data_IF_258620639237
#
_entry.id   IF_258620639237
#
_cell.length_a   1.000
_cell.length_b   1.000
_cell.length_c   1.000
_cell.angle_alpha   90.00
_cell.angle_beta   90.00
_cell.angle_gamma   90.00
#
_symmetry.space_group_name_H-M   'P 1'
#
loop_
_entity.id
_entity.type
_entity.pdbx_description
1 polymer ?
#
# COMPACT_ATOMS: atom_id res chain seq x y z
N UNK A 1 -8.89 27.58 -62.89
CA UNK A 1 -8.18 28.43 -61.81
C UNK A 1 -9.56 27.92 -60.95
N UNK A 2 -9.38 27.07 -59.59
CA UNK A 2 -9.80 26.74 -58.32
C UNK A 2 -11.36 27.22 -58.49
N UNK A 3 -12.01 26.04 -58.51
CA UNK A 3 -13.01 25.45 -57.44
C UNK A 3 -12.97 25.24 -56.17
N UNK A 4 -13.12 26.11 -55.40
CA UNK A 4 -13.72 26.00 -54.14
C UNK A 4 -14.80 24.61 -53.34
N UNK A 5 -14.78 23.74 -52.71
CA UNK A 5 -15.15 23.12 -52.16
C UNK A 5 -15.63 23.06 -50.97
N UNK A 6 -16.70 23.40 -50.20
CA UNK A 6 -17.11 24.05 -48.80
C UNK A 6 -16.81 22.17 -48.26
N UNK A 7 -15.78 22.24 -47.24
CA UNK A 7 -16.23 20.75 -46.89
C UNK A 7 -16.79 21.46 -44.82
N UNK A 8 -17.87 20.46 -44.95
CA UNK A 8 -18.91 20.45 -44.03
C UNK A 8 -18.54 19.78 -43.03
N UNK A 9 -17.25 20.03 -41.56
CA UNK A 9 -16.85 19.37 -40.82
C UNK A 9 -18.09 18.91 -39.54
N UNK A 10 -18.40 17.78 -39.97
CA UNK A 10 -19.49 17.31 -38.94
C UNK A 10 -18.92 16.91 -37.53
N UNK A 11 -19.38 18.03 -36.74
CA UNK A 11 -19.12 17.64 -35.43
C UNK A 11 -19.84 16.75 -34.92
N UNK A 12 -19.27 15.73 -34.30
CA UNK A 12 -19.96 14.68 -33.98
C UNK A 12 -20.03 14.92 -32.81
N UNK A 13 -21.40 15.09 -32.11
CA UNK A 13 -22.02 15.47 -30.31
C UNK A 13 -21.71 14.09 -30.29
N UNK A 14 -20.81 13.90 -29.11
CA UNK A 14 -20.53 12.69 -28.09
C UNK A 14 -21.70 12.92 -27.07
N UNK A 15 -22.71 11.82 -26.90
CA UNK A 15 -23.36 12.48 -25.42
C UNK A 15 -22.67 13.17 -24.39
N UNK A 16 -23.05 14.27 -24.29
CA UNK A 16 -22.58 14.04 -22.67
C UNK A 16 -22.99 12.85 -21.59
N UNK A 17 -22.02 12.55 -21.18
CA UNK A 17 -22.42 11.28 -20.37
C UNK A 17 -22.63 12.18 -18.97
N UNK A 18 -24.18 11.26 -18.45
CA UNK A 18 -24.46 11.80 -17.05
C UNK A 18 -23.36 11.61 -16.11
N UNK A 19 -23.73 13.09 -15.13
CA UNK A 19 -23.06 12.87 -13.80
C UNK A 19 -22.50 11.49 -13.54
N UNK A 20 -21.66 10.70 -13.67
CA UNK A 20 -20.77 9.31 -12.90
C UNK A 20 -21.14 9.77 -11.30
N UNK A 21 -21.97 8.93 -11.00
CA UNK A 21 -21.98 8.85 -9.36
C UNK A 21 -20.90 7.66 -8.73
N UNK A 22 -19.88 8.55 -8.48
CA UNK A 22 -18.79 8.20 -8.44
C UNK A 22 -18.92 7.38 -6.83
N UNK A 23 -19.44 8.45 -5.94
CA UNK A 23 -20.27 7.55 -4.45
C UNK A 23 -20.77 6.72 -4.30
N UNK A 24 -21.58 5.96 -5.73
CA UNK A 24 -22.39 5.25 -5.66
C UNK A 24 -21.61 3.67 -5.86
N UNK A 25 -20.76 3.98 -7.04
CA UNK A 25 -20.09 2.85 -7.49
C UNK A 25 -18.93 2.31 -6.38
N UNK A 26 -18.06 3.25 -5.58
CA UNK A 26 -17.44 3.12 -4.20
C UNK A 26 -18.20 2.41 -3.23
N UNK A 27 -19.41 2.56 -3.03
CA UNK A 27 -20.23 1.93 -2.04
C UNK A 27 -20.58 0.63 -2.59
N UNK A 28 -20.84 0.61 -3.56
CA UNK A 28 -20.71 -1.04 -4.43
C UNK A 28 -19.55 -2.27 -3.96
N UNK A 29 -18.59 -1.46 -3.62
CA UNK A 29 -16.92 -2.07 -4.15
C UNK A 29 -16.83 -2.34 -2.33
N UNK A 30 -17.04 -1.12 -1.48
CA UNK A 30 -16.97 -1.03 0.10
C UNK A 30 -18.15 -2.23 0.71
N UNK A 31 -19.32 -2.07 0.14
CA UNK A 31 -20.61 -3.10 0.11
C UNK A 31 -19.52 -4.68 0.37
N UNK A 32 -19.18 -5.08 -0.75
CA UNK A 32 -18.72 -6.10 -1.56
C UNK A 32 -17.19 -6.58 -0.05
N UNK A 33 -16.62 -5.60 0.05
CA UNK A 33 -15.67 -5.67 1.27
C UNK A 33 -15.60 -6.02 2.65
N UNK A 34 -17.19 -5.73 2.79
CA UNK A 34 -17.61 -5.63 4.11
C UNK A 34 -18.30 -7.19 4.01
N UNK A 35 -19.02 -7.52 3.04
CA UNK A 35 -19.87 -9.02 3.05
C UNK A 35 -18.19 -10.12 2.67
N UNK A 36 -17.54 -9.46 2.32
CA UNK A 36 -16.19 -10.58 2.24
C UNK A 36 -15.43 -10.57 3.81
N UNK A 37 -15.40 -9.67 4.57
CA UNK A 37 -14.91 -9.52 5.96
C UNK A 37 -15.10 -10.52 6.80
N UNK A 38 -17.15 -10.50 6.75
CA UNK A 38 -18.41 -11.48 7.50
C UNK A 38 -18.12 -12.79 6.70
N UNK A 39 -17.69 -12.80 5.73
CA UNK A 39 -17.46 -14.43 5.11
C UNK A 39 -15.88 -14.71 5.61
N UNK A 40 -14.65 -13.86 5.66
CA UNK A 40 -13.62 -14.65 6.36
C UNK A 40 -13.80 -15.03 7.77
N UNK A 41 -14.86 -14.11 8.33
CA UNK A 41 -14.68 -14.49 10.11
C UNK A 41 -15.72 -15.79 10.17
N UNK A 42 -16.83 -16.20 9.22
CA UNK A 42 -17.54 -17.88 9.46
C UNK A 42 -16.33 -18.60 8.81
N UNK A 43 -15.85 -18.39 7.92
CA UNK A 43 -14.71 -19.66 7.16
C UNK A 43 -12.97 -20.00 7.55
N UNK A 44 -12.22 -18.89 6.44
CA UNK A 44 -10.92 -18.92 6.46
C UNK A 44 -10.33 -18.13 5.34
N UNK A 45 -9.78 -17.31 5.18
CA UNK A 45 -9.54 -16.14 4.48
C UNK A 45 -9.74 -16.45 2.90
N UNK A 46 -8.74 -17.51 2.68
CA UNK A 46 -8.97 -18.21 1.23
C UNK A 46 -10.06 -18.61 0.97
N UNK A 47 -10.70 -19.37 1.53
CA UNK A 47 -11.95 -20.30 1.28
C UNK A 47 -13.25 -18.94 0.68
N UNK A 48 -13.14 -17.81 1.75
CA UNK A 48 -13.95 -16.71 1.22
C UNK A 48 -13.33 -15.83 0.19
N UNK A 49 -12.22 -15.69 -0.36
CA UNK A 49 -11.83 -15.11 -1.22
C UNK A 49 -11.64 -15.82 -2.19
N UNK A 50 -11.50 -16.91 -2.05
CA UNK A 50 -12.08 -17.96 -3.73
C UNK A 50 -13.42 -17.66 -3.97
N UNK A 51 -14.61 -17.35 -2.99
CA UNK A 51 -16.08 -17.33 -3.66
C UNK A 51 -16.29 -15.88 -3.81
N UNK A 52 -15.10 -14.73 -3.61
CA UNK A 52 -15.55 -13.57 -3.68
C UNK A 52 -14.15 -13.25 -5.05
N UNK A 53 -13.76 -13.76 -5.34
CA UNK A 53 -12.63 -13.02 -6.39
C UNK A 53 -13.48 -12.83 -8.04
N UNK A 54 -14.26 -14.11 -8.40
CA UNK A 54 -15.59 -13.60 -9.48
C UNK A 54 -16.64 -12.69 -9.20
N UNK A 55 -16.46 -11.82 -8.27
CA UNK A 55 -17.66 -10.67 -7.55
C UNK A 55 -17.32 -9.33 -8.35
N UNK A 56 -15.53 -9.58 -7.51
CA UNK A 56 -14.52 -8.13 -7.83
C UNK A 56 -14.04 -8.81 -9.12
N UNK A 57 -14.14 -9.48 -9.92
CA UNK A 57 -13.44 -9.73 -11.15
C UNK A 57 -14.60 -8.95 -11.77
N UNK A 58 -16.32 -9.49 -11.54
CA UNK A 58 -16.97 -9.11 -12.43
C UNK A 58 -16.98 -7.10 -12.22
N UNK A 59 -16.93 -6.95 -10.88
CA UNK A 59 -16.61 -5.18 -10.23
C UNK A 59 -16.03 -4.44 -11.33
N UNK A 60 -14.11 -4.50 -11.49
CA UNK A 60 -13.45 -4.11 -12.04
C UNK A 60 -13.27 -4.25 -13.24
N UNK A 61 -14.15 -5.10 -13.99
CA UNK A 61 -14.64 -5.24 -15.56
C UNK A 61 -15.57 -4.06 -15.85
N UNK A 62 -16.35 -4.02 -15.05
CA UNK A 62 -17.99 -3.31 -14.99
C UNK A 62 -17.22 -1.79 -14.55
N UNK A 63 -16.64 -1.45 -14.17
CA UNK A 63 -16.03 -0.37 -13.86
C UNK A 63 -14.66 0.05 -13.99
N UNK A 64 -14.10 -0.31 -14.92
CA UNK A 64 -12.64 -0.32 -15.77
C UNK A 64 -12.67 1.60 -16.10
N UNK A 65 -11.06 1.92 -15.87
CA UNK A 65 -10.77 2.86 -15.94
C UNK A 65 -11.19 3.80 -14.88
N UNK A 66 -11.67 3.68 -13.89
CA UNK A 66 -12.65 4.38 -13.32
C UNK A 66 -11.73 4.05 -11.25
N UNK A 67 -12.09 5.01 -10.45
CA UNK A 67 -11.43 4.28 -9.09
C UNK A 67 -11.69 3.62 -8.45
N UNK A 68 -13.24 3.22 -9.02
CA UNK A 68 -13.94 1.99 -8.35
C UNK A 68 -13.05 0.84 -8.82
N UNK A 69 -13.49 0.82 -9.89
CA UNK A 69 -12.61 0.08 -10.40
C UNK A 69 -11.18 -0.75 -10.04
N UNK A 70 -10.01 0.20 -10.33
CA UNK A 70 -9.16 0.10 -9.56
C UNK A 70 -9.32 -0.30 -8.26
N UNK A 71 -10.42 0.01 -7.27
CA UNK A 71 -10.54 -0.40 -5.68
C UNK A 71 -10.39 -2.12 -5.41
N UNK A 72 -11.48 -2.19 -6.65
CA UNK A 72 -11.80 -3.85 -7.21
C UNK A 72 -10.09 -4.57 -7.43
N UNK A 73 -9.80 -4.11 -8.53
CA UNK A 73 -8.39 -4.21 -9.32
C UNK A 73 -7.56 -5.09 -7.56
N UNK A 74 -7.21 -3.68 -7.20
CA UNK A 74 -6.52 -3.75 -5.74
C UNK A 74 -6.77 -5.31 -4.90
N UNK A 75 -8.16 -4.85 -4.22
CA UNK A 75 -8.56 -6.40 -3.73
C UNK A 75 -7.97 -7.29 -3.65
N UNK A 76 -8.77 -7.63 -5.36
CA UNK A 76 -7.83 -8.74 -6.29
C UNK A 76 -6.57 -9.05 -5.95
N UNK A 77 -5.46 -8.35 -6.42
CA UNK A 77 -3.93 -7.82 -5.95
C UNK A 77 -4.04 -8.35 -4.34
N UNK A 78 -4.68 -7.88 -3.78
CA UNK A 78 -4.20 -8.44 -2.05
C UNK A 78 -4.53 -9.58 -1.82
N UNK A 79 -5.46 -10.07 -2.28
CA UNK A 79 -6.01 -11.19 -2.11
C UNK A 79 -5.21 -12.33 -3.11
N UNK A 80 -4.37 -12.24 -3.33
CA UNK A 80 -4.08 -13.30 -4.22
C UNK A 80 -2.78 -13.96 -3.91
N UNK A 81 -2.57 -14.31 -2.62
CA UNK A 81 -1.52 -14.74 -1.73
C UNK A 81 -1.86 -16.25 -0.92
N UNK A 82 -2.71 -17.02 -1.83
CA UNK A 82 -2.87 -18.51 -2.16
C UNK A 82 -2.24 -19.06 -3.09
N UNK A 83 -2.13 -18.18 -4.26
CA UNK A 83 -1.62 -18.90 -5.55
C UNK A 83 0.01 -19.42 -5.27
N UNK A 84 0.24 -18.90 -3.81
CA UNK A 84 1.78 -19.19 -3.55
C UNK A 84 1.70 -20.48 -3.78
N UNK A 85 0.46 -21.65 -3.20
CA UNK A 85 1.29 -23.19 -3.35
C UNK A 85 1.50 -23.44 -4.77
N UNK A 86 1.01 -23.12 -5.93
CA UNK A 86 0.95 -22.77 -7.50
C UNK A 86 2.62 -22.57 -7.76
N UNK A 87 3.14 -21.60 -6.95
CA UNK A 87 4.52 -21.44 -7.48
C UNK A 87 4.42 -20.20 -8.23
N UNK A 88 3.06 -19.39 -8.92
CA UNK A 88 3.29 -18.35 -9.35
C UNK A 88 2.52 -17.06 -9.09
N UNK A 89 2.24 -16.75 -8.12
CA UNK A 89 1.97 -15.73 -6.74
C UNK A 89 2.68 -14.50 -7.21
N UNK A 90 3.87 -14.64 -7.28
CA UNK A 90 4.93 -13.13 -7.31
C UNK A 90 4.86 -12.66 -9.20
N UNK A 91 4.22 -13.61 -9.40
CA UNK A 91 4.58 -13.51 -10.70
C UNK A 91 3.47 -12.91 -11.86
N UNK A 92 2.16 -13.35 -10.96
CA UNK A 92 0.66 -12.98 -11.33
C UNK A 92 0.83 -11.71 -10.64
N UNK A 93 1.20 -11.69 -9.49
CA UNK A 93 1.10 -10.15 -8.75
C UNK A 93 1.68 -8.93 -9.18
N UNK A 94 2.81 -9.56 -9.66
CA UNK A 94 3.96 -8.37 -10.34
C UNK A 94 3.04 -7.93 -11.74
N UNK A 95 2.66 -9.03 -12.25
CA UNK A 95 2.20 -8.76 -13.68
C UNK A 95 1.34 -7.65 -14.06
N UNK A 96 0.33 -7.61 -12.57
CA UNK A 96 -1.10 -7.46 -12.49
C UNK A 96 -0.23 -5.63 -11.92
N UNK A 97 0.46 -5.40 -10.95
CA UNK A 97 0.54 -4.27 -10.34
C UNK A 97 1.17 -3.39 -11.50
N UNK A 98 2.23 -4.09 -12.17
CA UNK A 98 2.74 -3.28 -13.36
C UNK A 98 1.75 -2.71 -14.16
N UNK A 99 0.44 -3.89 -15.06
CA UNK A 99 -0.39 -3.08 -15.38
C UNK A 99 -1.17 -1.81 -14.86
N UNK A 100 -1.03 -2.13 -13.15
CA UNK A 100 -2.58 -0.86 -13.02
C UNK A 100 -1.51 0.27 -12.68
N UNK A 101 -0.29 0.17 -12.71
CA UNK A 101 1.03 1.59 -12.48
C UNK A 101 0.21 2.30 -13.89
N UNK A 102 0.49 1.42 -14.92
CA UNK A 102 0.65 2.15 -15.99
C UNK A 102 -0.72 2.61 -16.91
N UNK A 103 -1.90 1.98 -16.39
CA UNK A 103 -3.38 2.46 -16.20
C UNK A 103 -3.98 2.93 -15.45
N UNK A 104 -3.43 3.66 -14.47
CA UNK A 104 -4.38 4.81 -13.17
C UNK A 104 -3.11 4.97 -12.67
N UNK A 105 -2.17 5.81 -13.41
CA UNK A 105 -0.82 6.86 -12.97
C UNK A 105 -0.99 8.06 -12.19
N UNK A 106 -2.55 8.43 -12.03
CA UNK A 106 -3.12 9.67 -11.49
C UNK A 106 -3.29 9.04 -10.08
N UNK A 107 -3.83 7.93 -9.66
CA UNK A 107 -4.78 7.55 -8.30
C UNK A 107 -3.57 7.63 -7.37
N UNK A 108 -4.33 8.14 -5.93
CA UNK A 108 -3.64 8.00 -5.27
C UNK A 108 -3.65 6.24 -4.33
N UNK A 109 -4.56 5.68 -4.89
CA UNK A 109 -4.96 4.31 -4.37
C UNK A 109 -3.88 3.44 -4.44
N UNK A 110 -2.98 3.80 -5.80
CA UNK A 110 -1.47 3.05 -6.09
C UNK A 110 -0.68 2.86 -4.63
N UNK A 111 -0.71 3.75 -3.38
CA UNK A 111 -0.24 3.16 -2.72
C UNK A 111 -0.25 1.62 -2.31
N UNK A 112 -1.16 1.29 -2.36
CA UNK A 112 -1.17 -0.37 -1.82
C UNK A 112 -0.54 -0.58 -2.99
N UNK A 113 -0.01 -0.81 -3.78
CA UNK A 113 0.92 -1.86 -4.71
C UNK A 113 1.87 -1.85 -3.42
N UNK A 114 2.17 -0.68 -3.47
CA UNK A 114 3.98 -0.52 -2.10
C UNK A 114 3.59 -1.39 -1.07
N UNK A 115 2.05 -0.89 0.02
CA UNK A 115 1.64 -1.69 1.10
C UNK A 115 1.84 -3.49 0.79
N UNK A 116 1.69 -3.65 -0.39
CA UNK A 116 0.87 -4.83 -0.75
C UNK A 116 2.64 -5.95 -1.35
N UNK A 117 3.75 -5.48 -1.14
CA UNK A 117 4.78 -5.43 -1.59
C UNK A 117 5.52 -6.92 -1.16
N UNK A 118 4.83 -7.81 -0.50
CA UNK A 118 4.66 -8.97 0.16
C UNK A 118 4.54 -10.13 -0.84
N UNK A 119 3.79 -9.46 -1.58
CA UNK A 119 3.22 -10.45 -3.56
C UNK A 119 4.54 -10.75 -4.18
N UNK A 120 5.25 -9.61 -4.47
CA UNK A 120 5.79 -9.29 -5.59
C UNK A 120 7.55 -10.59 -6.01
N UNK A 121 8.19 -11.39 -4.73
CA UNK A 121 8.93 -11.49 -4.86
C UNK A 121 10.65 -10.19 -4.45
N UNK A 122 11.36 -10.67 -3.73
CA UNK A 122 12.62 -9.66 -3.59
C UNK A 122 12.87 -8.74 -4.47
N UNK A 123 13.53 -9.62 -5.74
CA UNK A 123 14.01 -9.31 -6.83
C UNK A 123 13.22 -8.24 -7.40
N UNK A 124 12.16 -8.15 -7.49
CA UNK A 124 10.89 -7.46 -7.88
C UNK A 124 10.31 -6.23 -7.44
N UNK A 125 10.46 -6.27 -5.78
CA UNK A 125 10.24 -4.81 -5.39
C UNK A 125 10.76 -3.32 -5.61
N UNK A 126 12.31 -3.80 -5.57
CA UNK A 126 12.80 -2.31 -5.64
C UNK A 126 12.30 -1.89 -7.45
N UNK A 127 12.37 -2.51 -8.26
CA UNK A 127 12.31 -2.02 -9.93
C UNK A 127 10.50 -1.60 -9.92
N UNK A 128 10.09 -2.64 -9.08
CA UNK A 128 8.16 -1.79 -9.18
C UNK A 128 7.83 -0.97 -8.47
N UNK A 129 8.80 -0.48 -6.97
CA UNK A 129 8.39 0.70 -6.52
C UNK A 129 9.02 1.77 -7.24
N UNK A 130 9.97 1.99 -7.89
CA UNK A 130 10.92 2.62 -9.30
C UNK A 130 9.88 3.29 -10.08
N UNK A 131 9.56 2.12 -11.00
CA UNK A 131 8.32 2.53 -11.69
C UNK A 131 6.81 3.13 -10.87
N UNK A 132 6.50 3.02 -9.77
CA UNK A 132 5.48 3.28 -9.32
C UNK A 132 5.74 4.65 -8.93
N UNK A 133 6.97 5.37 -8.55
CA UNK A 133 7.21 6.86 -8.05
C UNK A 133 7.74 7.43 -9.51
N UNK A 134 7.85 6.71 -10.64
CA UNK A 134 7.62 7.20 -12.05
C UNK A 134 6.71 7.92 -12.38
N UNK A 135 5.78 7.04 -12.44
CA UNK A 135 4.11 6.98 -12.82
C UNK A 135 3.46 7.92 -12.05
N UNK A 136 3.73 8.14 -10.85
CA UNK A 136 2.49 8.70 -9.62
C UNK A 136 2.89 10.20 -9.57
N UNK A 137 1.87 11.21 -9.70
CA UNK A 137 2.23 12.40 -9.00
C UNK A 137 2.24 12.73 -7.94
N UNK A 138 1.80 11.60 -6.97
CA UNK A 138 1.35 11.43 -5.04
C UNK A 138 2.25 11.45 -4.03
N UNK A 139 2.44 12.22 -3.21
CA UNK A 139 3.14 12.18 -2.25
C UNK A 139 2.81 10.98 -1.45
N UNK A 140 1.74 10.28 -1.43
CA UNK A 140 1.64 9.15 -0.44
C UNK A 140 2.21 8.05 -1.57
N UNK A 141 1.90 7.79 -2.47
CA UNK A 141 2.63 6.97 -3.54
C UNK A 141 3.81 6.42 -3.40
N UNK A 142 4.55 7.84 -3.82
CA UNK A 142 6.15 7.97 -3.08
C UNK A 142 6.83 7.42 -2.17
N UNK A 143 6.03 8.05 -0.74
CA UNK A 143 6.45 7.58 0.34
C UNK A 143 6.37 5.94 0.81
N UNK A 144 4.81 6.12 0.14
CA UNK A 144 4.62 4.15 0.52
C UNK A 144 5.80 3.49 -0.44
N UNK A 145 5.87 3.95 -1.40
CA UNK A 145 6.74 3.14 -2.75
C UNK A 145 8.20 2.68 -1.99
N UNK A 146 9.03 4.03 -1.53
CA UNK A 146 10.61 4.22 -0.59
C UNK A 146 9.75 3.43 0.71
N UNK A 147 9.25 3.24 1.19
CA UNK A 147 9.26 2.35 2.33
C UNK A 147 8.80 1.21 2.21
N UNK A 148 8.76 0.55 0.99
CA UNK A 148 8.55 -0.77 0.48
C UNK A 148 10.20 -1.21 0.24
N UNK A 149 10.79 0.04 -0.32
CA UNK A 149 12.20 -0.07 -0.58
C UNK A 149 13.11 -0.56 0.14
N UNK A 150 13.23 0.88 1.73
CA UNK A 150 13.40 0.23 2.74
C UNK A 150 13.37 -0.91 3.55
N UNK A 151 11.71 -1.31 3.74
CA UNK A 151 11.91 -2.54 4.14
C UNK A 151 12.42 -3.97 3.38
N UNK A 152 12.62 -3.71 1.87
CA UNK A 152 13.57 -4.81 1.39
C UNK A 152 14.95 -4.73 1.54
N UNK A 153 15.28 -3.76 1.66
CA UNK A 153 16.82 -3.37 1.52
C UNK A 153 17.46 -3.60 3.09
N UNK A 154 17.17 -3.58 4.23
CA UNK A 154 16.90 -3.97 5.52
C UNK A 154 17.18 -5.43 5.23
N UNK A 155 16.71 -6.09 4.72
CA UNK A 155 16.74 -7.75 4.63
C UNK A 155 17.70 -8.38 3.65
N UNK A 156 18.63 -7.35 2.57
CA UNK A 156 19.18 -7.66 1.88
C UNK A 156 20.63 -8.16 2.26
N UNK A 157 21.75 -8.76 1.95
CA UNK A 157 22.88 -9.29 1.49
C UNK A 157 23.76 -8.76 0.66
N UNK A 158 23.20 -7.54 -0.40
CA UNK A 158 23.72 -6.77 -1.08
C UNK A 158 24.69 -5.60 -0.42
N UNK A 159 26.07 -5.67 -0.44
CA UNK A 159 27.03 -4.56 0.17
C UNK A 159 26.54 -3.04 -0.39
N UNK A 160 26.05 -2.90 -1.24
CA UNK A 160 25.17 -1.53 -1.41
C UNK A 160 24.05 -1.43 -0.38
N UNK A 161 23.45 -2.32 0.12
CA UNK A 161 22.13 -1.93 0.98
C UNK A 161 22.02 -1.25 1.99
N UNK A 162 23.01 -1.09 2.90
CA UNK A 162 23.07 -0.35 3.79
C UNK A 162 23.32 1.35 3.03
N UNK A 163 24.08 1.69 2.37
CA UNK A 163 24.36 3.07 1.72
C UNK A 163 22.64 3.39 1.06
N UNK A 164 22.15 2.51 0.39
CA UNK A 164 20.83 2.42 -0.47
C UNK A 164 20.07 2.59 0.82
N UNK A 165 20.05 2.02 1.90
CA UNK A 165 18.59 2.47 2.93
C UNK A 165 18.45 3.83 3.63
N UNK A 166 20.04 4.17 3.77
CA UNK A 166 20.36 5.68 4.40
C UNK A 166 19.54 6.49 3.39
N UNK A 167 20.09 6.41 2.28
CA UNK A 167 19.44 7.05 0.74
C UNK A 167 17.90 7.28 1.22
N UNK A 168 17.10 6.31 0.92
CA UNK A 168 15.60 6.30 1.14
C UNK A 168 15.08 6.41 2.43
N UNK A 169 15.78 6.39 3.53
CA UNK A 169 15.60 6.64 4.97
C UNK A 169 15.28 8.68 4.91
N UNK A 170 16.50 8.72 4.11
CA UNK A 170 16.62 10.59 4.59
C UNK A 170 15.40 11.11 3.30
N UNK A 171 15.89 10.46 2.23
CA UNK A 171 14.89 11.31 1.40
C UNK A 171 13.69 10.92 1.98
N UNK A 172 12.67 9.99 2.71
CA UNK A 172 11.45 9.78 3.44
C UNK A 172 11.41 10.48 4.28
N UNK A 173 12.27 11.13 5.28
CA UNK A 173 12.53 12.09 6.02
C UNK A 173 12.39 13.52 5.81
N UNK A 174 13.11 13.97 4.47
CA UNK A 174 13.25 15.15 4.18
C UNK A 174 12.52 15.62 3.40
N UNK A 175 11.63 14.64 2.53
CA UNK A 175 10.52 15.23 1.60
C UNK A 175 9.14 15.03 2.19
N UNK A 176 8.83 13.43 2.38
CA UNK A 176 7.59 13.08 3.10
C UNK A 176 7.25 13.15 4.23
N UNK A 177 7.86 13.78 4.93
CA UNK A 177 7.69 13.39 6.98
C UNK A 177 6.41 13.75 7.27
N UNK A 178 5.37 14.22 6.59
CA UNK A 178 4.36 14.88 7.26
C UNK A 178 3.16 13.77 6.47
N UNK A 179 3.62 12.74 5.79
CA UNK A 179 2.50 12.01 4.36
C UNK A 179 2.33 11.04 6.27
N UNK A 180 1.33 10.93 6.64
CA UNK A 180 0.33 9.94 7.57
C UNK A 180 1.31 8.70 6.86
N UNK A 181 1.00 7.80 8.47
CA UNK A 181 1.65 6.45 8.28
C UNK A 181 0.94 5.78 9.60
N UNK A 182 -0.13 4.98 9.50
CA UNK A 182 -0.50 4.39 10.40
C UNK A 182 -1.05 5.26 11.56
N UNK A 183 -0.95 5.26 12.84
CA UNK A 183 -1.37 6.09 14.30
C UNK A 183 0.19 6.77 14.04
N UNK A 184 0.90 7.15 13.39
CA UNK A 184 2.21 7.83 12.75
C UNK A 184 2.36 8.71 11.34
N UNK A 185 3.58 9.34 11.54
CA UNK A 185 4.05 9.24 9.80
C UNK A 185 5.10 8.97 9.54
N UNK A 186 5.53 9.15 8.18
CA UNK A 186 6.62 8.25 8.00
C UNK A 186 8.25 9.19 8.42
N UNK A 187 7.94 10.59 8.63
CA UNK A 187 8.82 11.00 9.17
C UNK A 187 9.53 10.59 10.77
N UNK A 188 8.54 10.39 11.53
CA UNK A 188 8.80 9.72 12.90
C UNK A 188 9.40 8.38 12.53
N UNK A 189 9.10 7.42 11.65
CA UNK A 189 9.18 6.14 11.38
C UNK A 189 10.73 6.11 10.64
N UNK A 190 10.93 7.12 9.81
CA UNK A 190 12.49 7.01 9.22
C UNK A 190 13.12 8.00 10.54
N UNK A 191 13.02 8.57 11.43
CA UNK A 191 14.07 9.33 11.99
C UNK A 191 14.47 8.03 13.74
N UNK A 192 13.18 7.17 13.60
CA UNK A 192 13.32 6.09 14.78
C UNK A 192 14.57 4.93 13.95
N UNK A 193 14.65 4.54 12.64
CA UNK A 193 14.86 4.18 11.75
C UNK A 193 16.88 4.05 11.45
N UNK A 194 16.70 5.63 11.10
CA UNK A 194 18.14 6.43 10.96
C UNK A 194 18.90 6.71 12.68
N UNK A 195 18.29 6.37 13.50
CA UNK A 195 18.69 6.76 15.18
C UNK A 195 18.41 5.55 15.75
N UNK A 196 18.58 4.31 15.49
CA UNK A 196 18.37 2.74 16.30
C UNK A 196 18.61 3.08 17.63
N UNK A 197 18.40 2.67 18.98
CA UNK A 197 19.15 2.63 19.62
C UNK A 197 20.38 1.59 19.94
N UNK A 198 21.39 1.55 20.80
CA UNK A 198 22.55 0.99 20.77
C UNK A 198 22.69 -0.22 20.80
N UNK A 199 23.50 -1.31 21.14
CA UNK A 199 22.65 -2.54 21.62
C UNK A 199 23.32 -2.69 22.63
N UNK A 200 24.50 -1.89 23.19
CA UNK A 200 24.87 -1.80 24.30
C UNK A 200 23.79 -0.92 25.25
N UNK A 201 22.77 -0.08 24.71
CA UNK A 201 21.74 0.13 25.47
C UNK A 201 20.54 -1.17 25.75
N UNK A 202 20.70 -1.56 25.02
CA UNK A 202 19.43 -2.72 24.79
C UNK A 202 20.31 -4.29 25.68
N UNK A 203 21.14 -4.16 26.64
CA UNK A 203 21.51 -5.52 27.53
C UNK A 203 20.48 -5.64 28.89
N UNK A 204 20.58 -6.67 29.30
CA UNK A 204 20.39 -7.16 30.28
C UNK A 204 20.66 -6.00 31.29
N UNK A 205 20.10 -5.49 32.72
CA UNK A 205 20.36 -4.66 33.35
C UNK A 205 20.35 -3.26 33.18
N UNK A 206 19.87 -2.76 32.05
CA UNK A 206 20.18 -1.67 30.89
C UNK A 206 18.70 -1.43 31.12
N UNK A 207 18.59 0.27 31.80
CA UNK A 207 16.97 0.45 31.28
C UNK A 207 16.21 0.68 30.42
N UNK A 208 15.31 -0.17 30.04
CA UNK A 208 14.80 -0.03 28.85
C UNK A 208 13.65 0.96 28.30
N UNK A 209 14.75 1.64 27.08
CA UNK A 209 13.90 2.69 26.61
C UNK A 209 12.21 2.84 26.93
N UNK A 210 12.65 4.64 27.05
CA UNK A 210 10.69 5.24 26.84
C UNK A 210 10.46 4.92 25.83
N UNK A 211 8.91 4.31 26.55
CA UNK A 211 7.81 4.29 25.16
C UNK A 211 6.64 5.00 25.59
N UNK A 212 6.11 5.60 25.18
CA UNK A 212 5.21 6.53 25.13
C UNK A 212 4.08 6.29 23.44
N UNK A 213 2.67 6.53 24.62
CA UNK A 213 2.08 6.06 23.35
C UNK A 213 0.19 6.06 24.07
N UNK A 214 -0.67 5.73 22.92
CA UNK A 214 -2.02 5.65 23.54
C UNK A 214 -2.74 4.38 22.97
N UNK A 215 -3.42 3.71 24.02
CA UNK A 215 -3.74 2.24 24.49
C UNK A 215 -5.01 2.58 23.40
N UNK A 216 -5.42 1.10 23.10
CA UNK A 216 -7.13 1.30 22.16
C UNK A 216 -8.23 1.62 23.10
N UNK A 217 -8.13 2.09 24.27
CA UNK A 217 -9.18 3.35 25.22
C UNK A 217 -8.55 4.37 24.80
N UNK A 218 -7.48 4.49 24.34
CA UNK A 218 -7.14 6.60 24.10
C UNK A 218 -6.75 7.02 24.94
N UNK A 219 -6.40 6.30 25.87
CA UNK A 219 -5.21 6.35 27.55
C UNK A 219 -4.20 6.42 27.14
N UNK A 220 -3.32 7.92 27.30
CA UNK A 220 -2.15 8.01 27.17
C UNK A 220 -1.33 7.53 28.43
N UNK A 221 0.16 6.38 28.21
CA UNK A 221 0.95 6.30 29.07
C UNK A 221 2.46 6.31 28.48
N UNK A 222 3.33 6.26 29.49
CA UNK A 222 4.55 5.80 29.35
C UNK A 222 4.82 4.57 30.41
N UNK A 223 6.23 3.92 29.61
CA UNK A 223 6.82 3.02 29.89
C UNK A 223 7.03 3.00 32.00
N UNK A 224 7.57 4.61 31.99
CA UNK A 224 8.03 5.06 33.35
C UNK A 224 6.74 4.58 34.30
N UNK A 225 5.95 5.07 33.87
CA UNK A 225 4.64 5.27 34.29
C UNK A 225 4.55 3.48 35.35
N UNK A 226 4.74 2.28 35.21
CA UNK A 226 4.70 1.05 35.35
C UNK A 226 5.90 1.06 36.27
N UNK A 227 6.67 1.96 36.84
CA UNK A 227 7.98 1.81 37.85
C UNK A 227 7.03 1.26 38.89
N UNK A 228 8.11 0.08 39.69
CA UNK A 228 7.71 -0.55 40.82
C UNK A 228 6.59 -1.69 40.90
N UNK A 229 6.86 -2.22 39.30
CA UNK A 229 5.79 -3.45 38.99
C UNK A 229 6.74 -4.32 38.08
N UNK A 230 6.31 -5.70 38.23
CA UNK A 230 6.97 -6.31 37.22
C UNK A 230 6.59 -6.16 35.60
N UNK A 231 7.01 -5.88 34.74
CA UNK A 231 6.48 -5.61 33.19
C UNK A 231 6.68 -6.92 32.17
N UNK A 232 6.32 -7.02 31.54
CA UNK A 232 6.76 -7.78 30.74
C UNK A 232 5.98 -7.26 28.98
N UNK A 233 7.29 -6.80 28.14
CA UNK A 233 6.66 -5.69 27.31
C UNK A 233 6.58 -7.03 26.24
N UNK A 234 5.05 -7.06 25.27
CA UNK A 234 5.23 -7.94 24.34
C UNK A 234 4.43 -7.25 23.10
N UNK A 235 5.31 -7.33 21.98
CA UNK A 235 5.32 -6.82 20.58
C UNK A 235 4.07 -7.70 19.48
N UNK A 236 2.94 -7.21 19.71
CA UNK A 236 1.87 -7.84 18.29
C UNK A 236 1.32 -6.67 17.93
N UNK A 237 0.30 -7.48 17.05
CA UNK A 237 -0.57 -6.84 15.82
C UNK A 237 -1.38 -8.05 15.90
N UNK A 238 -2.57 -7.71 15.24
CA UNK A 238 -4.18 -8.45 14.37
C UNK A 238 -3.45 -8.90 12.71
N UNK A 239 -2.08 -8.29 12.23
CA UNK A 239 -2.17 -8.77 11.10
C UNK A 239 -2.21 -9.94 10.56
#
# INVERSE_FOLDING_TARGET
>A
MLSVGLTLILASFLPVSAPFDLDGEMKRVEALEALFEIEVDKSNQRSAAEQFEPRFETLAKELSGTESGLRAELWILRNHWWKRSAGTMEQAANKQAQRLIAEYPGSPQLSSIAEFRYLYGRENVIPLMDALIAASPHNSVDAWAIHAKIFTLRRSRDEKAPIQLRINLELLQDRYAEVPFRDTTFGVLATAMLSPHQKEDLEIGKVAPEIEGIDVDGTKFRLSDYRGKIVLLDFWGDW
#
